data_IF_060041604841
#
_entry.id   IF_060041604841
#
_cell.length_a   1.000
_cell.length_b   1.000
_cell.length_c   1.000
_cell.angle_alpha   90.00
_cell.angle_beta   90.00
_cell.angle_gamma   90.00
#
_symmetry.space_group_name_H-M   'P 1'
#
loop_
_entity.id
_entity.type
_entity.pdbx_description
1 polymer ?
#
# COMPACT_ATOMS: atom_id res chain seq x y z
N UNK A 1 -17.25 -22.97 13.77
CA UNK A 1 -15.85 -21.73 13.94
C UNK A 1 -16.79 -21.58 11.99
N UNK A 2 -16.75 -22.15 11.15
CA UNK A 2 -17.56 -21.58 10.15
C UNK A 2 -18.47 -20.29 10.13
N UNK A 3 -19.49 -21.25 10.85
CA UNK A 3 -20.61 -19.88 11.25
C UNK A 3 -20.82 -18.81 11.61
N UNK A 4 -19.48 -18.75 12.49
CA UNK A 4 -19.34 -17.59 13.38
C UNK A 4 -18.45 -16.52 12.76
N UNK A 5 -17.87 -17.49 11.76
CA UNK A 5 -17.32 -16.31 10.38
C UNK A 5 -17.75 -15.79 9.25
N UNK A 6 -19.23 -16.66 8.80
CA UNK A 6 -19.74 -16.31 7.73
C UNK A 6 -20.86 -14.92 9.15
N UNK A 7 -21.22 -15.37 10.07
CA UNK A 7 -22.14 -14.35 10.79
C UNK A 7 -21.45 -13.08 10.56
N UNK A 8 -19.69 -13.15 11.38
CA UNK A 8 -18.93 -11.56 11.54
C UNK A 8 -19.12 -11.01 9.70
N UNK A 9 -18.67 -11.58 8.93
CA UNK A 9 -18.70 -11.24 7.35
C UNK A 9 -19.96 -10.73 7.02
N UNK A 10 -21.62 -10.93 7.77
CA UNK A 10 -22.83 -10.49 7.13
C UNK A 10 -22.66 -9.26 7.89
N UNK A 11 -22.27 -9.28 8.95
CA UNK A 11 -22.32 -8.21 10.15
C UNK A 11 -21.86 -6.74 9.36
N UNK A 12 -20.42 -7.53 8.85
CA UNK A 12 -19.97 -5.81 8.25
C UNK A 12 -20.73 -5.46 6.70
N UNK A 13 -20.66 -6.70 6.24
CA UNK A 13 -21.61 -6.40 4.98
C UNK A 13 -23.00 -5.40 4.75
N UNK A 14 -23.95 -6.04 5.93
CA UNK A 14 -25.26 -5.21 6.63
C UNK A 14 -24.80 -4.25 7.21
N UNK A 15 -23.97 -3.93 7.71
CA UNK A 15 -23.93 -2.78 8.79
C UNK A 15 -22.82 -1.47 7.56
N UNK A 16 -22.51 -2.14 6.63
CA UNK A 16 -22.02 -0.81 5.33
C UNK A 16 -23.12 -1.00 4.44
N UNK A 17 -24.01 -1.80 4.15
CA UNK A 17 -25.49 -1.17 3.21
C UNK A 17 -26.14 -0.54 4.01
N UNK A 18 -26.63 -0.37 5.39
CA UNK A 18 -27.31 -0.01 6.56
C UNK A 18 -27.16 1.43 6.95
N UNK A 19 -25.45 1.80 6.37
CA UNK A 19 -24.90 2.95 6.74
C UNK A 19 -25.64 4.30 5.83
N UNK A 20 -25.75 5.11 6.75
CA UNK A 20 -26.39 6.33 5.82
C UNK A 20 -25.43 7.01 5.16
N UNK A 21 -26.28 7.26 3.78
CA UNK A 21 -25.91 8.41 2.65
C UNK A 21 -24.47 8.60 2.78
N UNK A 22 -24.36 9.83 4.28
CA UNK A 22 -23.01 10.31 4.54
C UNK A 22 -22.23 9.42 4.71
N UNK A 23 -22.36 8.42 5.55
CA UNK A 23 -21.61 7.61 6.07
C UNK A 23 -20.68 6.54 4.62
N UNK A 24 -20.93 6.16 3.85
CA UNK A 24 -21.12 5.57 2.81
C UNK A 24 -19.93 7.19 1.56
N UNK A 25 -20.35 8.23 1.87
CA UNK A 25 -20.12 8.64 0.96
C UNK A 25 -18.31 9.52 1.79
N UNK A 26 -18.18 9.12 3.02
CA UNK A 26 -17.10 9.44 3.92
C UNK A 26 -16.38 8.40 3.68
N UNK A 27 -17.00 7.12 3.53
CA UNK A 27 -15.59 5.79 3.26
C UNK A 27 -15.45 5.83 1.99
N UNK A 28 -15.71 6.49 0.97
CA UNK A 28 -15.41 7.02 -0.51
C UNK A 28 -14.40 7.77 -0.35
N UNK A 29 -14.52 8.55 0.32
CA UNK A 29 -13.64 9.81 0.85
C UNK A 29 -12.26 9.23 1.24
N UNK A 30 -12.41 8.20 2.08
CA UNK A 30 -11.30 7.40 2.74
C UNK A 30 -10.32 6.91 1.50
N UNK A 31 -11.15 5.56 1.14
CA UNK A 31 -10.44 5.55 0.11
C UNK A 31 -9.85 6.11 -1.09
N UNK A 32 -10.73 7.00 -1.45
CA UNK A 32 -9.66 8.07 -2.22
C UNK A 32 -8.42 8.81 -2.02
N UNK A 33 -8.70 8.91 -0.64
CA UNK A 33 -7.14 9.78 0.52
C UNK A 33 -6.52 8.70 0.47
N UNK A 34 -6.39 7.07 0.88
CA UNK A 34 -5.80 6.58 1.07
C UNK A 34 -4.90 5.95 -0.40
N UNK A 35 -5.85 6.11 -1.51
CA UNK A 35 -5.16 5.58 -2.70
C UNK A 35 -4.15 6.84 -3.03
N UNK A 36 -4.75 8.11 -3.13
CA UNK A 36 -3.67 9.59 -3.08
C UNK A 36 -2.41 9.40 -1.91
N UNK A 37 -2.69 9.45 -0.91
CA UNK A 37 -1.66 9.24 0.02
C UNK A 37 -0.67 8.40 -0.53
N UNK A 38 -0.63 6.93 -0.50
CA UNK A 38 0.14 5.88 -1.27
C UNK A 38 0.58 5.97 -2.39
N UNK A 39 -0.38 6.96 -3.29
CA UNK A 39 0.63 7.35 -4.94
C UNK A 39 1.32 8.61 -4.39
N UNK A 40 1.32 9.73 -3.52
CA UNK A 40 2.52 10.23 -3.30
C UNK A 40 3.44 9.63 -2.53
N UNK A 41 3.19 9.32 -1.66
CA UNK A 41 4.43 8.35 -0.83
C UNK A 41 4.92 7.65 -1.99
N UNK A 42 4.30 6.62 -2.54
CA UNK A 42 4.95 6.20 -3.83
C UNK A 42 6.05 7.04 -4.55
N UNK A 43 5.53 7.95 -5.19
CA UNK A 43 6.35 9.21 -6.22
C UNK A 43 7.33 9.93 -5.62
N UNK A 44 7.27 10.48 -4.27
CA UNK A 44 8.25 10.62 -3.20
C UNK A 44 8.72 9.93 -3.03
N UNK A 45 8.51 8.98 -2.12
CA UNK A 45 9.44 8.59 -1.30
C UNK A 45 10.08 7.06 -2.16
N UNK A 46 9.31 6.87 -2.71
CA UNK A 46 9.86 5.83 -4.17
C UNK A 46 10.42 6.15 -5.33
N UNK A 47 10.53 7.81 -5.53
CA UNK A 47 10.97 7.67 -6.80
C UNK A 47 12.41 6.86 -7.02
N UNK A 48 12.70 6.58 -8.12
CA UNK A 48 13.38 6.21 -9.38
C UNK A 48 15.22 5.75 -8.39
N UNK A 49 14.95 4.88 -7.45
CA UNK A 49 16.34 4.99 -6.52
C UNK A 49 17.08 3.88 -6.95
N UNK A 50 16.34 3.11 -8.05
CA UNK A 50 17.18 1.83 -8.79
C UNK A 50 17.13 2.69 -10.14
N UNK A 51 16.47 2.97 -10.76
CA UNK A 51 16.92 3.28 -12.70
C UNK A 51 17.76 4.71 -12.55
N UNK A 52 18.42 5.05 -11.59
CA UNK A 52 19.40 5.99 -11.78
C UNK A 52 20.33 5.21 -12.05
N UNK A 53 20.90 3.90 -11.39
CA UNK A 53 22.29 3.30 -11.47
C UNK A 53 22.15 2.15 -11.85
N UNK A 54 22.09 1.35 -12.76
CA UNK A 54 21.70 0.53 -13.60
C UNK A 54 20.69 0.17 -14.33
N UNK A 55 21.22 -0.29 -15.95
CA UNK A 55 20.42 -0.24 -16.76
C UNK A 55 19.31 -1.63 -16.79
N UNK A 56 20.10 -2.70 -16.34
CA UNK A 56 19.42 -3.90 -15.87
C UNK A 56 19.10 -4.63 -14.24
N UNK A 57 18.03 -4.83 -14.08
CA UNK A 57 17.92 -5.35 -12.88
C UNK A 57 19.01 -6.29 -11.63
N UNK A 58 19.68 -6.91 -12.55
CA UNK A 58 21.18 -7.31 -12.18
C UNK A 58 22.15 -6.86 -11.66
N UNK A 59 22.39 -5.46 -12.59
CA UNK A 59 23.23 -4.16 -11.97
C UNK A 59 23.06 -3.84 -10.59
N UNK A 60 22.25 -3.48 -10.58
CA UNK A 60 21.00 -2.43 -9.28
C UNK A 60 21.35 -3.25 -8.28
N UNK A 61 20.73 -4.83 -8.27
CA UNK A 61 20.88 -5.59 -7.32
C UNK A 61 22.22 -5.52 -6.61
N UNK A 62 23.22 -5.76 -7.35
CA UNK A 62 24.57 -5.97 -7.17
C UNK A 62 25.52 -4.64 -6.53
N UNK A 63 24.88 -3.65 -7.08
CA UNK A 63 25.07 -2.30 -6.38
C UNK A 63 24.70 -1.93 -5.41
N UNK A 64 23.51 -2.18 -4.52
CA UNK A 64 23.20 -2.36 -3.72
C UNK A 64 23.20 -3.51 -2.50
N UNK A 65 23.82 -4.36 -2.70
CA UNK A 65 24.38 -5.76 -2.15
C UNK A 65 25.85 -5.29 -2.30
N UNK A 66 26.44 -4.68 -2.65
CA UNK A 66 27.99 -3.46 -2.33
C UNK A 66 28.46 -2.65 -1.40
N UNK A 67 27.02 -1.66 -1.67
CA UNK A 67 26.76 -1.12 -0.65
C UNK A 67 26.66 -1.43 0.96
N UNK A 68 25.67 -2.41 0.75
CA UNK A 68 25.26 -2.99 2.38
C UNK A 68 26.66 -3.67 2.79
N UNK A 69 27.52 -4.32 2.27
CA UNK A 69 28.17 -5.04 2.60
C UNK A 69 29.78 -3.79 2.96
N UNK A 70 29.32 -3.06 2.00
CA UNK A 70 30.66 -1.41 1.91
C UNK A 70 30.20 -0.45 3.54
N UNK A 71 29.48 -0.82 4.51
CA UNK A 71 29.01 -0.38 5.98
C UNK A 71 30.29 0.45 6.18
N UNK A 72 30.39 1.85 5.11
CA UNK A 72 32.14 2.21 5.69
C UNK A 72 31.69 2.66 6.98
N UNK A 73 32.99 2.33 7.99
CA UNK A 73 33.27 2.44 9.52
C UNK A 73 33.15 3.81 9.78
#
# INVERSE_FOLDING_TARGET
MIKILKNIWNFYIEGFKNMPEYGKRAWTIIIIKLIIMFAVLKVFFFQDFLGTKGKTDKEKSEYVSKQLITIKK
#
